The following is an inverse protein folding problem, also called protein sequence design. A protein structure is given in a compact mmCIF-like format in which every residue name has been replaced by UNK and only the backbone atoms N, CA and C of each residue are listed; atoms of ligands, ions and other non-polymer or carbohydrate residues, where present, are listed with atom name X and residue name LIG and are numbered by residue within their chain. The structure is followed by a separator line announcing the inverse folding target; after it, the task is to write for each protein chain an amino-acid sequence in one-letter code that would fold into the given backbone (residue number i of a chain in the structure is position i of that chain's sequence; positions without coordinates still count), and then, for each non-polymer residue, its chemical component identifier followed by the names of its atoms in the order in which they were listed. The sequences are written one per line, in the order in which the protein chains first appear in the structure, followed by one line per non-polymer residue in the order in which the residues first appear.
data_IF_186061914649
#
_entry.id   IF_186061914649
#
_cell.length_a   1.000
_cell.length_b   1.000
_cell.length_c   1.000
_cell.angle_alpha   90.00
_cell.angle_beta   90.00
_cell.angle_gamma   90.00
#
_symmetry.space_group_name_H-M   'P 1'
#
loop_
_entity.id
_entity.type
_entity.pdbx_description
1 polymer ?
#
# COMPACT_ATOMS: atom_id res chain seq x y z
N UNK A 1 -44.15 80.09 -55.90
CA UNK A 1 -43.23 80.86 -56.71
C UNK A 1 -42.30 79.45 -56.32
N UNK A 2 -42.33 78.51 -56.88
CA UNK A 2 -41.14 77.54 -57.22
C UNK A 2 -40.55 77.73 -58.41
N UNK A 3 -38.72 77.65 -57.87
CA UNK A 3 -38.13 77.76 -59.50
C UNK A 3 -37.07 76.75 -59.15
N UNK A 4 -37.08 75.50 -59.87
CA UNK A 4 -35.91 75.12 -60.45
C UNK A 4 -36.86 73.75 -61.61
N UNK A 5 -36.45 73.74 -62.39
CA UNK A 5 -37.25 72.62 -63.33
C UNK A 5 -36.89 71.29 -63.36
N UNK A 6 -37.53 70.56 -62.85
CA UNK A 6 -37.43 69.15 -62.90
C UNK A 6 -37.52 68.65 -64.11
N UNK A 7 -36.89 67.47 -64.39
CA UNK A 7 -37.27 66.65 -65.17
C UNK A 7 -38.21 65.70 -64.73
N UNK A 8 -39.01 65.11 -66.46
CA UNK A 8 -40.33 64.82 -65.86
C UNK A 8 -40.28 63.25 -64.95
N UNK A 9 -41.47 63.78 -64.20
CA UNK A 9 -41.27 62.53 -63.22
C UNK A 9 -40.80 62.64 -61.52
N UNK A 10 -40.47 64.07 -61.24
CA UNK A 10 -39.77 64.11 -59.63
C UNK A 10 -40.85 65.29 -59.66
N UNK A 11 -41.24 65.52 -58.42
CA UNK A 11 -42.22 66.17 -57.33
C UNK A 11 -40.95 67.56 -57.08
N UNK A 12 -40.76 68.60 -57.72
CA UNK A 12 -39.59 70.01 -57.05
C UNK A 12 -39.95 70.42 -55.62
N UNK A 13 -38.67 69.76 -55.10
CA UNK A 13 -38.33 70.18 -54.05
C UNK A 13 -38.49 71.58 -53.64
N UNK A 14 -39.45 72.28 -52.92
CA UNK A 14 -39.73 73.33 -52.07
C UNK A 14 -38.81 73.69 -51.32
N UNK A 15 -37.31 74.25 -51.82
CA UNK A 15 -36.59 74.77 -50.86
C UNK A 15 -36.33 75.73 -50.20
N UNK A 16 -37.00 76.61 -50.86
CA UNK A 16 -37.54 78.02 -50.04
C UNK A 16 -38.27 77.82 -48.78
N UNK A 17 -39.10 77.16 -48.62
CA UNK A 17 -40.28 76.59 -47.89
C UNK A 17 -39.43 75.53 -46.75
N UNK A 18 -38.86 75.06 -46.80
CA UNK A 18 -37.73 74.12 -46.48
C UNK A 18 -36.68 75.12 -45.40
N UNK A 19 -36.10 76.00 -46.07
CA UNK A 19 -35.22 76.70 -45.69
C UNK A 19 -35.68 77.72 -44.55
N UNK A 20 -37.10 77.92 -44.53
CA UNK A 20 -37.58 78.52 -43.90
C UNK A 20 -38.25 78.31 -42.66
N UNK A 21 -38.37 76.93 -42.93
CA UNK A 21 -38.96 75.91 -41.75
C UNK A 21 -37.72 75.67 -40.81
N UNK A 22 -36.33 75.45 -41.61
CA UNK A 22 -34.91 75.05 -40.80
C UNK A 22 -34.43 76.48 -40.06
N UNK A 23 -34.75 77.72 -40.34
CA UNK A 23 -34.72 79.39 -39.85
C UNK A 23 -35.29 79.06 -38.28
N UNK A 24 -36.74 78.64 -38.85
CA UNK A 24 -37.38 78.91 -37.37
C UNK A 24 -37.27 78.16 -36.39
N UNK A 25 -36.83 76.85 -36.87
CA UNK A 25 -36.69 75.61 -36.10
C UNK A 25 -35.31 75.41 -35.23
N UNK A 26 -34.41 76.93 -35.75
CA UNK A 26 -32.53 77.03 -35.05
C UNK A 26 -32.23 75.39 -36.02
N UNK A 27 -32.69 74.99 -37.08
CA UNK A 27 -31.99 73.73 -37.77
C UNK A 27 -31.55 74.03 -38.79
N UNK A 28 -30.61 73.28 -39.66
CA UNK A 28 -29.73 73.86 -40.68
C UNK A 28 -30.46 72.74 -41.73
N UNK A 29 -30.93 73.61 -43.02
CA UNK A 29 -30.90 73.12 -43.64
C UNK A 29 -29.62 72.57 -44.72
N UNK A 30 -30.11 71.09 -45.75
CA UNK A 30 -28.47 71.33 -46.09
C UNK A 30 -29.50 70.75 -47.78
N UNK A 31 -28.65 70.76 -48.82
CA UNK A 31 -29.51 70.02 -49.85
C UNK A 31 -28.30 68.82 -50.52
N UNK A 32 -29.09 68.00 -50.72
CA UNK A 32 -28.18 66.55 -51.24
C UNK A 32 -27.57 67.01 -52.52
N UNK A 33 -26.24 66.77 -52.34
CA UNK A 33 -25.24 66.63 -53.24
C UNK A 33 -25.08 65.12 -53.82
N UNK A 34 -25.17 65.17 -55.36
CA UNK A 34 -24.52 63.69 -56.10
C UNK A 34 -23.06 63.52 -55.49
N UNK A 35 -22.12 64.27 -54.74
CA UNK A 35 -20.87 64.22 -54.14
C UNK A 35 -21.11 63.95 -52.78
N UNK A 36 -19.78 63.87 -52.18
CA UNK A 36 -19.82 63.61 -50.58
C UNK A 36 -19.88 65.24 -49.97
N UNK A 37 -19.94 66.40 -50.71
CA UNK A 37 -19.79 67.52 -49.99
C UNK A 37 -21.13 67.84 -48.86
N UNK A 38 -22.49 67.12 -49.19
CA UNK A 38 -23.33 67.04 -48.09
C UNK A 38 -22.75 66.64 -46.90
N UNK A 39 -22.57 64.58 -47.33
CA UNK A 39 -22.23 64.29 -46.27
C UNK A 39 -20.51 65.06 -45.34
N UNK A 40 -19.56 65.82 -45.76
CA UNK A 40 -18.62 66.44 -45.02
C UNK A 40 -19.18 67.78 -44.38
N UNK A 41 -20.23 68.02 -44.38
CA UNK A 41 -20.98 69.07 -44.02
C UNK A 41 -21.80 68.20 -42.64
N UNK A 42 -22.42 67.55 -42.88
CA UNK A 42 -23.16 66.83 -41.70
C UNK A 42 -21.82 66.32 -40.76
N UNK A 43 -20.75 65.40 -40.88
CA UNK A 43 -19.97 65.29 -40.17
C UNK A 43 -19.45 66.62 -39.29
N UNK A 44 -19.03 67.30 -39.99
CA UNK A 44 -18.50 68.52 -39.46
C UNK A 44 -19.28 69.34 -38.28
N UNK A 45 -20.55 68.96 -38.41
CA UNK A 45 -21.86 69.89 -37.55
C UNK A 45 -21.76 68.83 -36.11
N UNK A 46 -21.60 67.48 -36.89
CA UNK A 46 -21.82 66.31 -35.57
C UNK A 46 -20.54 66.36 -34.75
N UNK A 47 -19.35 66.73 -35.55
CA UNK A 47 -18.22 66.12 -34.90
C UNK A 47 -18.25 67.93 -33.83
N UNK A 48 -18.51 69.00 -33.86
CA UNK A 48 -18.72 69.66 -33.10
C UNK A 48 -19.87 69.27 -31.52
N UNK A 49 -20.50 68.52 -32.46
CA UNK A 49 -21.82 68.01 -30.78
C UNK A 49 -20.57 66.93 -30.14
N UNK A 50 -19.79 66.34 -30.65
CA UNK A 50 -19.13 65.68 -30.60
C UNK A 50 -18.09 65.77 -29.17
N UNK A 51 -18.47 65.90 -28.04
CA UNK A 51 -17.05 65.85 -26.94
C UNK A 51 -16.26 63.99 -26.69
N UNK A 52 -15.22 64.68 -27.68
CA UNK A 52 -13.97 63.62 -27.55
C UNK A 52 -13.91 63.59 -26.65
N UNK A 53 -14.61 62.34 -25.29
CA UNK A 53 -13.78 62.28 -24.10
C UNK A 53 -12.83 61.13 -24.29
N UNK A 54 -11.53 62.14 -24.54
CA UNK A 54 -10.22 61.40 -24.48
C UNK A 54 -10.28 60.30 -23.22
N UNK A 55 -10.65 59.04 -23.53
CA UNK A 55 -10.64 58.50 -22.27
C UNK A 55 -9.28 57.15 -22.29
N UNK A 56 -8.31 57.89 -23.07
CA UNK A 56 -6.71 57.59 -22.43
C UNK A 56 -6.19 58.06 -21.40
N UNK A 57 -7.09 57.85 -20.22
CA UNK A 57 -6.51 58.43 -18.98
C UNK A 57 -6.93 57.19 -17.71
N UNK A 58 -7.79 56.19 -18.08
CA UNK A 58 -8.07 55.11 -17.98
C UNK A 58 -7.15 53.81 -17.78
N UNK A 59 -6.12 53.31 -17.08
CA UNK A 59 -5.18 52.14 -17.92
C UNK A 59 -5.85 51.12 -17.34
N UNK A 60 -7.50 50.55 -17.33
CA UNK A 60 -7.48 49.63 -16.97
C UNK A 60 -6.62 48.27 -17.78
N UNK A 61 -5.84 47.88 -17.29
CA UNK A 61 -4.83 46.56 -17.62
C UNK A 61 -5.68 45.18 -17.19
N UNK A 62 -6.34 44.35 -17.76
CA UNK A 62 -7.35 43.29 -17.51
C UNK A 62 -6.45 42.27 -17.01
N UNK A 63 -6.20 41.97 -15.46
CA UNK A 63 -5.31 41.68 -14.83
C UNK A 63 -5.83 40.45 -14.30
N UNK A 64 -7.15 40.08 -14.50
CA UNK A 64 -7.60 38.28 -14.34
C UNK A 64 -7.29 36.98 -14.54
N UNK A 65 -6.04 37.82 -15.99
CA UNK A 65 -5.74 36.05 -16.02
C UNK A 65 -4.88 35.05 -15.31
N UNK A 66 -3.97 35.88 -14.59
CA UNK A 66 -3.29 35.07 -13.55
C UNK A 66 -4.56 34.43 -12.43
N UNK A 67 -5.64 35.07 -12.24
CA UNK A 67 -6.69 34.39 -11.92
C UNK A 67 -7.33 32.97 -11.63
N UNK A 68 -7.15 33.25 -13.22
CA UNK A 68 -8.08 31.91 -14.03
C UNK A 68 -7.40 30.79 -14.03
N UNK A 69 -5.50 30.81 -13.81
CA UNK A 69 -4.62 29.43 -13.12
C UNK A 69 -5.09 29.22 -12.07
N UNK A 70 -5.48 29.88 -10.84
CA UNK A 70 -5.61 29.13 -9.77
C UNK A 70 -7.25 28.77 -9.74
N UNK A 71 -8.28 29.60 -10.55
CA UNK A 71 -9.53 28.95 -10.23
C UNK A 71 -9.28 27.76 -11.17
N UNK A 72 -8.39 27.35 -12.22
CA UNK A 72 -7.78 26.22 -12.54
C UNK A 72 -7.60 25.03 -11.83
N UNK A 73 -6.59 25.13 -10.91
CA UNK A 73 -6.03 24.25 -10.05
C UNK A 73 -7.17 24.14 -9.10
N UNK A 74 -8.07 24.65 -8.90
CA UNK A 74 -9.16 24.45 -7.84
C UNK A 74 -10.53 23.57 -8.35
N UNK A 75 -10.55 24.10 -9.72
CA UNK A 75 -11.37 22.98 -10.57
C UNK A 75 -11.05 21.59 -10.56
N UNK A 76 -9.77 21.52 -11.25
CA UNK A 76 -9.04 20.28 -11.22
C UNK A 76 -8.89 19.56 -10.08
N UNK A 77 -9.00 19.57 -8.88
CA UNK A 77 -9.20 19.07 -7.61
C UNK A 77 -10.95 18.92 -7.11
N UNK A 78 -11.53 18.98 -8.00
CA UNK A 78 -12.81 19.06 -7.95
C UNK A 78 -13.02 17.70 -8.75
N UNK A 79 -12.69 17.15 -9.63
CA UNK A 79 -12.59 15.81 -10.74
C UNK A 79 -12.38 14.45 -10.24
N UNK A 80 -11.02 14.84 -8.79
CA UNK A 80 -10.79 13.44 -7.70
C UNK A 80 -12.00 12.74 -7.27
N UNK A 81 -12.18 11.55 -7.21
CA UNK A 81 -12.86 10.38 -6.64
C UNK A 81 -12.37 10.47 -5.38
N UNK A 82 -13.30 11.34 -4.46
CA UNK A 82 -13.41 10.63 -3.08
C UNK A 82 -13.18 12.00 -2.24
N UNK A 83 -13.01 13.24 -2.67
CA UNK A 83 -12.72 14.58 -2.92
C UNK A 83 -14.13 15.21 -1.82
N UNK A 84 -15.07 14.32 -2.53
CA UNK A 84 -16.47 15.02 -1.97
C UNK A 84 -16.49 14.37 -0.74
N UNK A 85 -16.35 13.53 -0.03
CA UNK A 85 -16.56 13.01 1.65
C UNK A 85 -15.86 13.78 2.05
N UNK A 86 -14.62 14.58 1.63
CA UNK A 86 -13.46 15.21 2.18
C UNK A 86 -14.27 16.15 2.99
N UNK A 87 -15.40 17.14 2.67
CA UNK A 87 -15.56 18.34 3.07
C UNK A 87 -16.84 17.82 4.20
N UNK A 88 -17.26 17.15 4.64
CA UNK A 88 -17.95 16.19 5.50
C UNK A 88 -17.03 16.48 6.87
N UNK A 89 -15.79 16.08 6.96
CA UNK A 89 -14.85 16.60 7.64
C UNK A 89 -14.37 18.76 8.14
N UNK A 90 -15.23 19.25 7.61
CA UNK A 90 -15.07 20.61 7.99
C UNK A 90 -16.64 20.71 8.97
N UNK A 91 -17.39 19.73 8.60
CA UNK A 91 -18.96 19.81 9.37
C UNK A 91 -17.97 18.97 10.93
N UNK A 92 -16.95 17.91 10.65
CA UNK A 92 -16.28 17.32 11.88
C UNK A 92 -16.16 18.44 13.83
N UNK A 93 -15.64 19.65 13.01
CA UNK A 93 -15.25 20.26 14.58
C UNK A 93 -16.68 21.33 14.94
N UNK A 94 -17.64 21.19 13.86
CA UNK A 94 -19.25 21.43 14.06
C UNK A 94 -19.99 20.27 15.46
N UNK A 95 -19.46 19.28 15.05
CA UNK A 95 -19.74 17.91 15.88
C UNK A 95 -19.07 17.59 16.91
N UNK A 96 -17.78 18.05 17.12
CA UNK A 96 -16.77 17.86 17.90
C UNK A 96 -16.79 19.03 19.45
N UNK A 97 -17.99 19.72 19.60
CA UNK A 97 -18.11 20.90 20.60
C UNK A 97 -19.43 19.76 21.31
N UNK A 98 -19.12 19.00 20.57
CA UNK A 98 -20.00 17.88 21.88
C UNK A 98 -18.73 16.81 22.82
N UNK A 99 -18.50 16.82 23.78
CA UNK A 99 -17.95 16.52 24.99
C UNK A 99 -17.48 14.97 24.70
N UNK A 100 -16.04 15.02 24.42
CA UNK A 100 -15.75 13.75 24.42
C UNK A 100 -15.57 12.88 25.91
N UNK A 101 -16.43 11.80 26.24
CA UNK A 101 -16.17 10.72 26.99
C UNK A 101 -14.35 10.20 26.57
N UNK A 102 -13.90 10.20 27.68
CA UNK A 102 -12.51 9.76 27.36
C UNK A 102 -12.34 8.03 27.49
N UNK A 103 -11.78 7.86 26.00
CA UNK A 103 -11.74 6.50 25.72
C UNK A 103 -10.52 6.13 26.53
N UNK A 104 -10.31 5.12 27.26
CA UNK A 104 -9.15 4.68 27.33
C UNK A 104 -8.26 3.75 26.10
N UNK A 105 -6.38 4.22 26.23
CA UNK A 105 -6.11 3.38 24.98
C UNK A 105 -5.52 2.38 25.14
N UNK A 106 -5.58 1.05 24.75
CA UNK A 106 -4.81 0.27 25.15
C UNK A 106 -3.10 0.11 24.23
N UNK A 107 -2.25 0.06 24.46
CA UNK A 107 -1.03 0.16 23.94
C UNK A 107 -0.32 -0.06 23.02
N UNK A 108 -0.16 -0.03 21.74
CA UNK A 108 0.36 -0.41 20.89
C UNK A 108 1.80 -0.39 20.84
N UNK A 109 2.99 -1.05 20.82
CA UNK A 109 4.36 -0.99 20.98
C UNK A 109 4.55 0.12 20.01
N UNK A 110 5.60 1.06 20.50
CA UNK A 110 6.54 2.37 19.65
C UNK A 110 7.74 1.58 19.32
N UNK A 111 7.21 1.44 17.61
CA UNK A 111 8.47 1.57 16.92
C UNK A 111 9.16 3.16 16.56
N UNK A 112 10.17 2.96 17.06
CA UNK A 112 11.15 3.99 16.81
C UNK A 112 11.40 5.17 15.73
N UNK A 113 11.13 4.60 14.59
CA UNK A 113 11.70 5.49 13.56
C UNK A 113 10.22 6.50 12.91
N UNK A 114 9.58 6.87 13.42
CA UNK A 114 8.04 6.55 13.10
C UNK A 114 7.89 7.89 12.16
N UNK A 115 8.78 9.10 12.98
CA UNK A 115 8.68 10.76 12.85
C UNK A 115 8.84 11.09 11.18
N UNK A 116 10.04 11.04 10.79
CA UNK A 116 10.01 11.83 9.40
C UNK A 116 9.46 11.21 8.22
N UNK A 117 9.08 9.70 8.40
CA UNK A 117 8.72 8.84 7.34
C UNK A 117 7.31 8.95 6.97
N UNK A 118 6.21 9.17 8.84
CA UNK A 118 5.20 9.39 8.64
C UNK A 118 4.62 10.51 7.73
N UNK A 119 5.85 11.80 8.15
CA UNK A 119 5.70 12.66 7.86
C UNK A 119 6.07 13.41 6.27
N UNK A 120 6.63 12.33 5.53
CA UNK A 120 7.09 12.46 4.50
C UNK A 120 5.40 12.00 3.21
N UNK A 121 5.33 10.68 4.29
CA UNK A 121 4.35 9.89 3.67
C UNK A 121 2.63 10.56 3.74
N UNK A 122 2.31 11.66 4.61
CA UNK A 122 1.07 12.28 5.18
C UNK A 122 0.81 13.38 3.64
N UNK A 123 2.19 14.32 3.15
CA UNK A 123 2.41 15.21 2.22
C UNK A 123 1.56 13.32 0.96
N UNK A 124 2.70 12.95 0.91
CA UNK A 124 2.76 12.07 -0.44
C UNK A 124 0.92 11.92 -0.42
N UNK A 125 0.31 11.45 0.44
CA UNK A 125 -1.33 11.38 0.53
C UNK A 125 -2.22 12.01 -0.07
N UNK A 126 -1.41 13.50 -0.09
CA UNK A 126 -2.25 14.50 -0.46
C UNK A 126 -2.23 14.27 -2.11
N UNK A 127 -1.19 13.79 -3.01
CA UNK A 127 -0.63 13.57 -4.56
C UNK A 127 -0.87 12.48 -4.80
N UNK A 128 -0.75 11.05 -4.12
CA UNK A 128 -0.68 9.77 -4.73
C UNK A 128 -1.68 9.25 -3.79
N UNK A 129 -2.36 8.43 -4.71
CA UNK A 129 -2.93 7.35 -3.73
C UNK A 129 -1.84 6.34 -2.85
N UNK A 130 -2.02 5.49 -1.77
CA UNK A 130 -1.61 4.40 -1.57
C UNK A 130 -1.16 3.37 -2.38
N UNK A 131 -2.02 3.05 -3.28
CA UNK A 131 -1.68 1.93 -4.28
C UNK A 131 -0.50 2.92 -5.22
N UNK A 132 -0.39 3.86 -5.59
CA UNK A 132 0.43 4.59 -6.48
C UNK A 132 1.74 4.53 -5.91
N UNK A 133 1.79 4.67 -4.19
CA UNK A 133 2.57 4.82 -3.36
C UNK A 133 3.52 3.44 -3.37
N UNK A 134 2.51 2.63 -3.44
CA UNK A 134 3.14 1.01 -3.14
C UNK A 134 4.03 0.27 -4.67
N UNK A 135 3.13 1.23 -5.29
CA UNK A 135 4.11 0.80 -6.64
C UNK A 135 5.32 1.42 -6.86
N UNK A 136 5.20 2.81 -6.41
CA UNK A 136 6.52 3.42 -6.90
C UNK A 136 7.61 2.45 -5.83
N UNK A 137 7.11 1.68 -4.81
CA UNK A 137 8.02 1.02 -3.58
C UNK A 137 8.15 0.17 -4.38
N UNK A 138 7.45 -0.59 -4.94
CA UNK A 138 7.57 -2.27 -5.45
C UNK A 138 8.79 -1.93 -6.60
N UNK A 139 8.62 -0.96 -7.23
CA UNK A 139 10.12 -0.46 -8.65
C UNK A 139 11.26 -0.21 -8.08
N UNK A 140 11.27 0.48 -6.63
CA UNK A 140 12.40 0.76 -6.06
C UNK A 140 13.15 -0.80 -5.34
N UNK A 141 12.41 -1.63 -5.10
CA UNK A 141 13.08 -3.20 -4.73
C UNK A 141 12.37 -3.20 -3.28
N UNK A 142 11.58 -1.71 -2.76
CA UNK A 142 10.97 -1.63 -1.24
C UNK A 142 9.68 -2.36 -0.73
N UNK A 143 9.81 -3.71 -0.75
CA UNK A 143 8.60 -4.24 -0.78
C UNK A 143 7.97 -4.43 0.67
N UNK A 144 8.20 -4.75 1.46
CA UNK A 144 7.98 -4.50 2.89
C UNK A 144 7.00 -3.20 3.14
N UNK A 145 8.07 -1.98 2.48
CA UNK A 145 7.00 -0.43 2.54
C UNK A 145 6.08 -0.79 1.65
N UNK A 146 6.36 -1.30 0.64
CA UNK A 146 4.95 -1.54 -0.54
C UNK A 146 3.80 -1.87 0.38
N UNK A 147 4.05 -3.10 1.09
CA UNK A 147 3.09 -3.98 1.44
C UNK A 147 2.27 -2.98 2.40
N UNK A 148 3.00 -2.63 3.32
CA UNK A 148 2.42 -0.94 3.93
C UNK A 148 1.12 -0.45 3.08
N UNK A 149 1.35 0.06 2.37
CA UNK A 149 1.13 1.53 1.01
C UNK A 149 -0.47 1.11 0.52
N UNK A 150 -0.22 0.10 0.09
CA UNK A 150 -1.21 -0.33 -0.74
C UNK A 150 -2.56 -0.80 -0.04
N UNK A 151 -3.62 -0.80 -0.51
CA UNK A 151 -4.91 -0.51 0.05
C UNK A 151 -5.52 -1.76 -0.54
N UNK A 152 -5.10 -2.17 -2.10
CA UNK A 152 -5.68 -3.54 -2.95
C UNK A 152 -4.84 -5.09 -2.32
N UNK A 153 -5.40 -5.72 -1.58
CA UNK A 153 -5.72 -7.10 -0.80
C UNK A 153 -4.26 -7.68 -1.79
N UNK A 154 -4.64 -8.14 -3.36
CA UNK A 154 -3.97 -8.39 -3.93
C UNK A 154 -2.67 -7.84 -4.38
N UNK A 155 -2.69 -6.65 -4.34
CA UNK A 155 -1.29 -5.92 -4.23
C UNK A 155 -0.50 -6.12 -3.31
N UNK A 156 -0.93 -6.09 -2.02
CA UNK A 156 -0.45 -6.43 -0.80
C UNK A 156 0.34 -7.37 -0.62
N UNK A 157 -0.37 -8.62 -1.32
CA UNK A 157 -0.48 -9.91 -1.55
C UNK A 157 1.12 -10.03 -2.35
N UNK A 158 1.01 -9.45 -3.91
CA UNK A 158 2.25 -9.40 -4.35
C UNK A 158 3.61 -8.87 -3.45
N UNK A 159 3.36 -7.27 -2.90
CA UNK A 159 4.13 -7.16 -1.67
C UNK A 159 5.25 -7.99 -1.00
N UNK A 160 4.12 -8.40 -0.38
CA UNK A 160 4.52 -9.72 0.29
C UNK A 160 5.51 -11.02 -0.10
N UNK A 161 4.90 -11.22 -1.32
CA UNK A 161 5.40 -12.37 -2.28
C UNK A 161 6.77 -12.38 -2.78
N UNK A 162 7.39 -10.62 -3.16
CA UNK A 162 8.17 -10.36 -3.37
C UNK A 162 9.08 -9.83 -2.45
N UNK A 163 8.96 -9.66 -0.94
CA UNK A 163 9.03 -9.63 0.17
C UNK A 163 9.49 -10.87 0.84
N UNK A 164 9.32 -11.73 0.11
CA UNK A 164 9.82 -13.47 0.63
C UNK A 164 8.82 -13.77 1.78
N UNK A 165 8.03 -13.27 2.31
CA UNK A 165 6.76 -13.23 3.09
C UNK A 165 5.62 -14.69 2.61
N UNK A 166 5.95 -15.12 2.16
CA UNK A 166 5.07 -15.94 0.94
C UNK A 166 3.83 -16.67 1.92
N UNK A 167 3.92 -17.25 3.12
CA UNK A 167 2.67 -17.18 3.59
C UNK A 167 1.50 -16.20 4.18
N UNK A 168 2.09 -15.21 4.31
CA UNK A 168 1.39 -13.66 4.57
C UNK A 168 0.79 -13.63 3.38
N UNK A 169 1.51 -13.80 2.18
CA UNK A 169 1.38 -13.42 0.72
C UNK A 169 0.00 -14.69 0.77
N UNK A 170 0.21 -15.79 0.66
CA UNK A 170 -0.79 -16.75 0.63
C UNK A 170 -2.37 -16.37 1.03
N UNK A 171 -2.22 -15.37 2.36
CA UNK A 171 -3.39 -14.90 3.09
C UNK A 171 -3.61 -14.02 2.64
N UNK A 172 -3.35 -13.32 1.87
CA UNK A 172 -3.93 -11.82 1.76
C UNK A 172 -4.35 -12.45 0.15
N UNK A 173 -3.91 -13.62 -0.51
CA UNK A 173 -4.08 -13.83 -1.92
C UNK A 173 -5.62 -14.73 -1.46
N UNK A 174 -6.09 -15.46 -0.48
CA UNK A 174 -6.77 -16.71 -0.04
C UNK A 174 -8.70 -15.31 -0.22
N UNK A 175 -8.08 -13.99 -0.05
CA UNK A 175 -9.47 -13.13 0.39
C UNK A 175 -9.98 -12.88 -0.83
N UNK A 176 -9.35 -13.36 -2.09
CA UNK A 176 -10.10 -13.20 -3.26
C UNK A 176 -10.17 -14.46 -4.40
N UNK A 177 -11.70 -14.68 -4.59
CA UNK A 177 -12.23 -15.35 -5.33
C UNK A 177 -12.19 -15.63 -6.77
N UNK A 178 -10.60 -15.53 -7.68
CA UNK A 178 -10.40 -15.24 -9.05
C UNK A 178 -9.14 -16.42 -9.05
N UNK A 179 -9.62 -16.43 -10.24
CA UNK A 179 -8.15 -17.61 -11.08
C UNK A 179 -6.43 -16.87 -10.61
N UNK A 180 -6.57 -15.78 -10.92
CA UNK A 180 -5.02 -15.09 -10.56
C UNK A 180 -5.05 -15.16 -9.15
N UNK A 181 -5.86 -14.92 -8.58
CA UNK A 181 -6.07 -15.14 -6.71
C UNK A 181 -5.34 -16.60 -6.24
N UNK A 182 -5.80 -17.52 -7.05
CA UNK A 182 -5.49 -18.80 -6.73
C UNK A 182 -4.52 -20.05 -7.35
N UNK A 183 -3.85 -19.26 -8.03
CA UNK A 183 -2.70 -19.29 -8.93
C UNK A 183 -1.53 -18.82 -7.67
N UNK A 184 -1.58 -17.59 -7.42
CA UNK A 184 -0.70 -16.60 -6.73
C UNK A 184 -0.91 -17.29 -5.35
N UNK A 185 -1.87 -17.53 -4.50
CA UNK A 185 -1.71 -18.19 -3.43
C UNK A 185 -1.23 -19.46 -3.44
N UNK A 186 -1.26 -20.06 -4.38
CA UNK A 186 -0.75 -21.58 -4.77
C UNK A 186 0.69 -21.98 -4.56
N UNK A 187 1.21 -20.57 -6.06
CA UNK A 187 2.56 -20.26 -6.08
C UNK A 187 2.99 -19.68 -4.68
N UNK A 188 2.66 -19.28 -3.86
CA UNK A 188 3.04 -18.26 -2.62
C UNK A 188 3.21 -19.39 -1.39
N UNK A 189 2.44 -20.35 -1.41
CA UNK A 189 2.44 -21.47 -0.32
C UNK A 189 3.65 -22.75 -1.01
N UNK A 190 3.13 -23.18 -2.26
CA UNK A 190 5.07 -23.87 -2.79
C UNK A 190 6.11 -23.10 -2.08
N UNK A 191 6.39 -21.86 -2.75
CA UNK A 191 7.43 -20.54 -1.77
C UNK A 191 7.52 -21.02 -0.51
N UNK A 192 6.59 -21.75 0.17
CA UNK A 192 6.75 -21.29 1.86
C UNK A 192 6.61 -22.41 1.91
N UNK A 193 6.78 -24.02 1.35
CA UNK A 193 6.71 -25.23 1.57
C UNK A 193 5.70 -26.02 2.25
N UNK A 194 4.73 -25.06 2.36
CA UNK A 194 3.25 -25.73 2.09
C UNK A 194 2.41 -26.25 0.90
N UNK A 195 3.50 -27.59 0.92
CA UNK A 195 3.04 -28.35 -0.86
C UNK A 195 1.61 -28.44 -0.79
N UNK A 196 1.40 -29.64 0.11
CA UNK A 196 0.08 -29.81 -0.05
C UNK A 196 -1.31 -29.58 0.03
N UNK A 197 -1.31 -27.94 0.49
CA UNK A 197 -2.27 -26.79 0.24
C UNK A 197 -1.99 -26.32 -1.14
N UNK A 198 0.02 -26.06 -1.08
CA UNK A 198 -0.33 -25.82 -2.76
C UNK A 198 -0.93 -26.47 -4.10
N UNK A 199 -0.81 -27.73 -3.68
CA UNK A 199 -1.30 -28.91 -5.08
C UNK A 199 -3.06 -28.55 -4.53
N UNK A 200 -3.14 -28.45 -3.69
CA UNK A 200 -4.99 -28.31 -3.72
C UNK A 200 -5.71 -27.31 -4.11
N UNK A 201 -4.93 -25.90 -4.19
CA UNK A 201 -4.71 -24.66 -4.90
C UNK A 201 -4.85 -24.62 -6.13
N UNK A 202 -4.06 -25.05 -6.56
CA UNK A 202 -3.71 -25.61 -8.45
C UNK A 202 -4.59 -26.33 -8.50
N UNK A 203 -5.37 -27.58 -7.89
CA UNK A 203 -6.12 -28.61 -8.34
C UNK A 203 -7.61 -27.63 -8.78
N UNK A 204 -8.08 -26.25 -7.60
CA UNK A 204 -9.16 -25.93 -7.47
C UNK A 204 -9.15 -24.82 -8.84
N UNK A 205 -8.21 -24.26 -9.12
CA UNK A 205 -7.58 -23.36 -10.06
C UNK A 205 -7.83 -24.20 -11.60
N UNK A 206 -7.48 -25.23 -11.86
CA UNK A 206 -7.30 -26.09 -12.61
C UNK A 206 -8.89 -26.89 -13.43
N UNK A 207 -9.41 -26.80 -12.48
CA UNK A 207 -11.10 -27.44 -12.26
C UNK A 207 -11.70 -26.18 -12.88
N UNK A 208 -11.34 -24.61 -12.64
CA UNK A 208 -12.34 -24.11 -13.19
C UNK A 208 -11.70 -23.58 -14.69
N UNK A 209 -10.66 -23.52 -14.69
CA UNK A 209 -9.75 -23.02 -15.39
C UNK A 209 -8.33 -24.00 -16.21
N UNK A 210 -9.14 -24.91 -16.88
CA UNK A 210 -7.90 -26.17 -17.58
C UNK A 210 -6.82 -25.73 -18.11
N UNK A 211 -6.93 -24.66 -18.97
CA UNK A 211 -5.81 -24.05 -19.76
C UNK A 211 -5.15 -22.91 -19.25
N UNK A 212 -5.30 -22.34 -17.86
CA UNK A 212 -4.68 -21.48 -16.92
C UNK A 212 -2.76 -21.36 -17.13
N UNK A 213 -2.56 -20.71 -17.70
CA UNK A 213 -0.78 -20.23 -17.87
C UNK A 213 -0.31 -20.68 -16.85
N UNK A 214 0.81 -21.96 -16.69
CA UNK A 214 1.69 -22.51 -16.14
C UNK A 214 1.13 -23.29 -14.77
N UNK A 215 -0.17 -23.29 -14.51
CA UNK A 215 -0.84 -23.80 -13.22
C UNK A 215 -0.07 -25.30 -13.76
N UNK A 216 -0.53 -25.82 -14.45
CA UNK A 216 -0.55 -27.42 -14.75
C UNK A 216 1.21 -27.87 -14.54
N UNK A 217 1.66 -26.86 -15.02
CA UNK A 217 3.21 -27.29 -15.01
C UNK A 217 3.66 -27.23 -13.20
N UNK A 218 3.56 -26.01 -12.88
CA UNK A 218 4.13 -25.65 -11.67
C UNK A 218 3.02 -26.89 -10.49
N UNK A 219 1.84 -27.07 -10.46
CA UNK A 219 1.34 -27.97 -9.78
C UNK A 219 1.89 -29.66 -9.58
N UNK A 220 2.45 -29.89 -11.25
CA UNK A 220 3.10 -30.90 -11.36
C UNK A 220 4.80 -30.66 -10.13
N UNK A 221 5.59 -29.89 -10.66
CA UNK A 221 6.36 -29.99 -10.18
C UNK A 221 6.92 -29.62 -8.32
N UNK A 222 5.75 -29.18 -7.94
CA UNK A 222 5.16 -29.22 -6.18
C UNK A 222 4.82 -30.81 -6.32
N UNK A 223 3.83 -31.38 -6.83
CA UNK A 223 3.79 -32.75 -6.39
C UNK A 223 4.94 -33.67 -6.51
N UNK A 224 5.65 -33.16 -7.46
CA UNK A 224 7.11 -34.08 -7.66
C UNK A 224 7.97 -33.89 -6.16
N UNK A 225 8.00 -32.74 -5.75
CA UNK A 225 8.55 -32.05 -5.00
C UNK A 225 8.17 -33.37 -3.26
N UNK A 226 6.81 -33.06 -3.20
CA UNK A 226 5.90 -33.92 -2.12
C UNK A 226 6.67 -35.44 -2.51
N UNK A 227 6.61 -36.12 -3.48
CA UNK A 227 7.02 -37.64 -3.74
C UNK A 227 8.42 -37.97 -3.25
N UNK A 228 9.35 -36.65 -3.56
CA UNK A 228 11.11 -36.67 -3.00
C UNK A 228 10.87 -36.63 -1.90
N UNK A 229 10.10 -36.11 -0.94
CA UNK A 229 10.03 -35.68 0.63
C UNK A 229 9.52 -36.93 1.11
N UNK A 230 8.69 -37.61 0.42
CA UNK A 230 7.99 -39.13 0.99
C UNK A 230 9.15 -40.15 1.15
N UNK A 231 9.36 -40.13 -0.17
CA UNK A 231 10.72 -41.02 -0.75
C UNK A 231 11.87 -41.05 0.25
N UNK A 232 12.18 -39.81 0.41
CA UNK A 232 13.25 -39.33 1.68
C UNK A 232 13.23 -40.12 2.74
N UNK A 233 11.74 -39.36 3.52
CA UNK A 233 10.89 -40.37 4.64
C UNK A 233 10.89 -41.51 5.00
N UNK A 234 10.80 -42.14 3.58
CA UNK A 234 10.82 -43.64 4.07
C UNK A 234 12.23 -44.49 3.84
N UNK A 235 13.16 -43.82 3.17
CA UNK A 235 14.43 -44.91 3.11
C UNK A 235 15.22 -44.16 4.44
N UNK A 236 14.62 -43.53 5.62
CA UNK A 236 15.08 -43.31 7.04
C UNK A 236 14.55 -44.56 7.89
N UNK A 237 15.68 -45.58 7.75
CA UNK A 237 15.23 -46.19 8.94
C UNK A 237 15.13 -45.82 10.45
N UNK A 238 13.96 -46.24 10.89
CA UNK A 238 14.21 -45.50 12.18
C UNK A 238 15.02 -46.39 13.52
N UNK A 239 15.86 -45.12 13.90
CA UNK A 239 16.58 -45.93 15.10
C UNK A 239 15.56 -45.99 16.49
N UNK A 240 15.73 -47.54 16.50
CA UNK A 240 14.74 -48.19 17.73
C UNK A 240 15.02 -47.35 18.89
N UNK A 241 14.31 -46.30 19.15
CA UNK A 241 14.45 -46.03 20.63
C UNK A 241 14.22 -43.85 21.16
N UNK A 242 14.15 -43.32 19.66
CA UNK A 242 13.91 -42.40 19.42
C UNK A 242 12.03 -41.90 19.03
N UNK A 243 11.45 -41.98 20.01
CA UNK A 243 10.06 -41.35 19.85
C UNK A 243 10.42 -40.23 19.04
N UNK A 244 10.47 -39.95 17.43
CA UNK A 244 10.06 -38.76 17.39
C UNK A 244 8.62 -38.40 17.20
N UNK A 245 8.70 -37.81 18.36
CA UNK A 245 7.63 -37.01 18.90
C UNK A 245 6.77 -36.59 17.71
N UNK A 246 5.64 -37.10 17.38
CA UNK A 246 4.46 -36.58 16.74
C UNK A 246 4.10 -35.15 17.01
N UNK A 247 5.08 -34.48 16.21
CA UNK A 247 5.02 -32.79 16.43
C UNK A 247 3.70 -32.30 15.76
N UNK A 248 2.72 -32.56 16.37
CA UNK A 248 1.52 -32.23 15.78
C UNK A 248 1.24 -30.84 15.97
N UNK A 249 1.10 -30.37 14.27
CA UNK A 249 1.43 -29.19 13.36
C UNK A 249 0.53 -28.48 14.22
N UNK A 250 0.19 -27.38 14.57
CA UNK A 250 -0.74 -26.54 15.58
C UNK A 250 -1.01 -25.85 14.51
N UNK A 251 -2.15 -25.94 14.04
CA UNK A 251 -2.83 -24.39 13.00
C UNK A 251 -1.84 -24.26 11.44
N UNK A 252 -1.71 -23.13 11.51
CA UNK A 252 -1.72 -22.30 10.30
C UNK A 252 -0.35 -22.89 9.85
N UNK A 253 0.43 -23.69 10.06
CA UNK A 253 1.99 -24.23 9.74
C UNK A 253 2.25 -24.73 8.26
N UNK A 254 3.02 -24.61 7.36
CA UNK A 254 3.39 -24.67 6.53
C UNK A 254 3.27 -26.65 6.38
N UNK A 255 2.89 -27.83 5.41
CA UNK A 255 2.77 -28.75 5.48
C UNK A 255 3.25 -29.01 3.66
N UNK A 256 4.59 -29.69 4.15
CA UNK A 256 5.49 -30.14 2.91
C UNK A 256 5.11 -31.34 2.84
N UNK A 257 4.54 -32.37 3.37
CA UNK A 257 4.49 -33.81 2.87
C UNK A 257 3.57 -34.27 3.74
N UNK A 258 2.71 -35.21 3.83
CA UNK A 258 2.52 -36.23 4.61
C UNK A 258 3.00 -37.19 5.29
N UNK A 259 4.07 -37.46 5.25
CA UNK A 259 4.97 -38.34 5.74
C UNK A 259 4.63 -39.91 5.83
N UNK A 260 5.80 -40.72 5.84
CA UNK A 260 5.17 -42.07 5.83
C UNK A 260 4.56 -42.36 6.51
N UNK A 261 3.48 -42.89 6.22
CA UNK A 261 2.37 -43.63 7.43
C UNK A 261 3.07 -44.71 8.34
N UNK A 262 3.39 -44.28 9.38
CA UNK A 262 4.14 -45.13 10.76
C UNK A 262 2.90 -46.27 10.98
N UNK A 263 3.58 -47.20 10.27
CA UNK A 263 2.83 -48.67 10.81
C UNK A 263 3.50 -49.04 12.42
N UNK A 264 2.71 -48.10 12.82
CA UNK A 264 2.41 -48.42 14.55
C UNK A 264 2.24 -50.09 14.17
N UNK A 265 3.12 -51.15 14.74
CA UNK A 265 2.79 -52.42 15.34
C UNK A 265 2.34 -52.10 16.63
N UNK A 266 1.23 -52.80 17.15
CA UNK A 266 0.32 -52.28 18.35
C UNK A 266 1.85 -51.58 19.47
N UNK A 267 1.78 -50.48 20.28
CA UNK A 267 1.87 -50.06 21.41
C UNK A 267 2.31 -51.18 22.60
N UNK A 268 3.67 -51.74 22.45
CA UNK A 268 4.23 -52.48 23.29
C UNK A 268 3.81 -51.21 24.94
N UNK A 269 2.85 -51.43 25.91
CA UNK A 269 3.11 -50.92 26.68
C UNK A 269 4.54 -50.74 27.24
N UNK A 270 5.11 -48.97 27.06
CA UNK A 270 6.62 -48.70 28.03
C UNK A 270 6.12 -48.63 29.32
N UNK A 271 6.81 -49.78 29.65
CA UNK A 271 6.86 -50.23 30.97
C UNK A 271 8.20 -49.57 32.09
N UNK A 272 7.86 -48.46 32.45
CA UNK A 272 9.24 -47.85 32.57
C UNK A 272 9.45 -48.40 34.00
N UNK A 273 10.50 -49.51 33.88
CA UNK A 273 11.31 -50.54 34.69
C UNK A 273 12.49 -49.19 35.96
N UNK A 274 12.38 -49.27 36.97
CA UNK A 274 13.15 -48.76 37.79
C UNK A 274 14.68 -49.00 37.77
N UNK A 275 15.82 -48.44 37.99
CA UNK A 275 17.33 -48.56 37.63
C UNK A 275 17.38 -49.73 38.58
N UNK A 276 16.91 -50.09 39.39
CA UNK A 276 16.54 -51.35 40.34
C UNK A 276 16.07 -52.37 40.02
N UNK A 277 14.61 -52.26 39.09
CA UNK A 277 14.27 -53.73 38.02
C UNK A 277 14.95 -54.12 37.59
N UNK A 278 15.74 -53.33 36.52
CA UNK A 278 16.91 -53.48 35.36
C UNK A 278 18.35 -54.01 35.55
N UNK A 279 18.66 -53.23 37.24
CA UNK A 279 19.39 -54.36 37.50
C UNK A 279 19.58 -55.81 38.48
N UNK A 280 18.38 -56.26 38.97
CA UNK A 280 17.94 -57.18 39.25
C UNK A 280 17.92 -58.36 38.50
N UNK A 281 17.57 -58.48 36.62
CA UNK A 281 17.59 -59.20 36.29
C UNK A 281 18.70 -58.92 35.23
N UNK A 282 19.50 -59.92 35.24
CA UNK A 282 20.35 -59.99 34.14
C UNK A 282 20.42 -59.79 32.73
N UNK A 283 19.37 -60.51 32.20
CA UNK A 283 18.83 -60.40 31.40
C UNK A 283 18.69 -59.14 30.88
N UNK A 284 17.80 -58.07 31.25
CA UNK A 284 17.15 -56.42 31.31
C UNK A 284 18.56 -55.90 30.96
N UNK A 285 19.38 -56.43 32.37
CA UNK A 285 20.59 -55.95 32.49
C UNK A 285 21.01 -55.60 31.54
N UNK A 286 21.73 -57.12 30.84
CA UNK A 286 22.46 -56.96 29.14
C UNK A 286 21.65 -56.08 28.02
N UNK A 287 20.55 -56.28 28.09
CA UNK A 287 19.46 -55.19 26.49
C UNK A 287 20.18 -53.86 27.19
N UNK A 288 20.11 -53.07 28.19
CA UNK A 288 20.43 -52.20 28.86
C UNK A 288 21.94 -51.57 27.83
N UNK A 289 22.58 -52.52 29.09
CA UNK A 289 24.12 -52.18 28.67
C UNK A 289 24.36 -52.35 26.81
N UNK A 290 23.64 -52.50 26.25
CA UNK A 290 23.69 -53.04 24.67
C UNK A 290 23.56 -51.77 24.27
N UNK A 291 22.73 -50.33 24.89
CA UNK A 291 21.97 -49.30 24.56
C UNK A 291 22.84 -48.28 24.93
N UNK A 292 23.76 -48.66 25.91
CA UNK A 292 24.76 -47.91 26.60
C UNK A 292 25.69 -47.43 25.42
N UNK A 293 25.89 -46.26 24.85
CA UNK A 293 26.97 -46.00 24.07
C UNK A 293 28.60 -46.36 24.48
N UNK A 294 29.17 -47.25 24.03
CA UNK A 294 30.74 -47.65 24.53
C UNK A 294 31.83 -46.77 24.61
N UNK A 295 31.25 -45.55 23.92
CA UNK A 295 32.04 -44.65 23.44
C UNK A 295 31.86 -43.09 23.99
N UNK A 296 32.80 -42.97 25.43
CA UNK A 296 31.83 -41.54 26.36
C UNK A 296 32.10 -40.29 25.61
N UNK A 297 33.18 -40.45 24.52
CA UNK A 297 33.84 -39.16 24.59
C UNK A 297 32.52 -38.36 23.72
N UNK A 298 31.50 -38.35 23.18
CA UNK A 298 30.44 -37.28 22.87
C UNK A 298 30.02 -36.53 23.72
N UNK A 299 29.59 -37.70 24.66
CA UNK A 299 28.90 -37.12 26.13
C UNK A 299 29.90 -36.25 27.18
N UNK A 300 31.06 -36.85 27.01
CA UNK A 300 31.96 -35.97 27.73
C UNK A 300 32.57 -34.35 27.18
N UNK A 301 32.45 -34.71 25.94
CA UNK A 301 32.79 -33.11 24.88
C UNK A 301 31.62 -32.43 25.36
N UNK A 302 30.48 -32.67 24.92
CA UNK A 302 29.16 -31.60 25.49
C UNK A 302 29.06 -31.48 27.05
N UNK A 303 29.41 -32.50 27.97
CA UNK A 303 29.80 -32.15 29.27
C UNK A 303 30.53 -30.69 29.85
N UNK A 304 31.80 -31.00 29.09
CA UNK A 304 32.98 -30.32 29.33
C UNK A 304 32.72 -28.72 28.61
N UNK A 305 32.10 -28.56 27.52
CA UNK A 305 31.40 -27.42 26.65
C UNK A 305 30.85 -26.86 27.70
N UNK A 306 29.53 -27.59 28.07
CA UNK A 306 28.37 -27.05 28.91
C UNK A 306 29.16 -26.45 30.60
N UNK A 307 30.19 -27.00 31.06
CA UNK A 307 30.85 -26.31 32.37
C UNK A 307 31.94 -25.11 32.13
N UNK A 308 32.42 -25.34 30.66
CA UNK A 308 33.19 -24.14 30.10
C UNK A 308 32.24 -22.83 30.22
N UNK A 309 31.06 -22.92 29.25
CA UNK A 309 30.38 -22.04 29.53
C UNK A 309 29.35 -21.56 30.96
N UNK A 310 29.46 -23.14 32.15
CA UNK A 310 28.74 -22.99 33.35
C UNK A 310 29.83 -21.55 33.68
N UNK A 311 31.43 -22.06 33.61
CA UNK A 311 32.10 -21.29 34.45
C UNK A 311 32.31 -19.70 34.04
N UNK A 312 31.86 -19.40 32.61
CA UNK A 312 32.50 -18.38 31.98
C UNK A 312 30.92 -17.19 32.40
N UNK A 313 29.75 -17.67 32.99
CA UNK A 313 28.79 -17.33 33.99
C UNK A 313 28.85 -17.03 35.36
N UNK A 314 29.89 -17.12 36.14
CA UNK A 314 29.97 -16.78 37.50
C UNK A 314 30.73 -15.98 37.42
N UNK A 315 30.40 -14.13 37.85
CA UNK A 315 31.15 -13.16 38.20
C UNK A 315 32.58 -13.62 39.03
N UNK A 316 33.92 -13.25 38.35
CA UNK A 316 34.38 -13.41 39.58
C UNK A 316 34.30 -12.39 40.74
N UNK A 317 34.41 -13.08 42.12
CA UNK A 317 34.01 -11.73 43.39
C UNK A 317 35.29 -10.72 43.39
N UNK A 318 35.60 -9.34 43.62
CA UNK A 318 36.13 -8.64 43.55
C UNK A 318 37.04 -9.10 44.39
N UNK A 319 38.31 -8.82 44.29
CA UNK A 319 39.35 -9.11 44.93
C UNK A 319 39.67 -7.29 45.89
N UNK A 320 38.79 -6.95 46.08
CA UNK A 320 38.68 -5.70 47.10
C UNK A 320 38.53 -5.64 48.78
N UNK A 321 37.79 -6.81 48.95
CA UNK A 321 37.23 -7.49 50.34
C UNK A 321 37.89 -7.96 50.69
N UNK A 322 39.88 -8.88 50.82
CA UNK A 322 40.46 -10.39 51.29
C UNK A 322 41.27 -9.12 52.01
N UNK A 323 41.35 -7.36 52.18
CA UNK A 323 42.21 -7.10 52.87
C UNK A 323 41.65 -6.17 54.37
N UNK A 324 40.02 -6.53 54.62
CA UNK A 324 39.45 -6.18 56.23
C UNK A 324 39.61 -7.25 57.22
N UNK A 325 39.68 -8.13 57.01
CA UNK A 325 39.90 -9.17 58.37
C UNK A 325 40.81 -10.13 58.35
N UNK A 326 42.03 -9.24 58.76
CA UNK A 326 43.11 -10.22 59.37
C UNK A 326 44.37 -9.04 59.93
N UNK A 327 43.40 -8.55 61.29
CA UNK A 327 43.86 -7.99 62.23
C UNK A 327 43.59 -8.65 63.68
N UNK A 328 44.29 -9.49 64.15
CA UNK A 328 44.62 -10.65 65.15
C UNK A 328 45.02 -9.61 65.91
N UNK A 329 43.59 -9.11 67.41
CA UNK A 329 43.99 -8.67 68.74
C UNK A 329 44.89 -9.65 69.59
N UNK A 330 46.10 -8.40 69.63
CA UNK A 330 46.81 -9.31 71.35
C UNK A 330 47.16 -8.68 72.17
N UNK A 331 46.70 -8.60 73.53
CA UNK A 331 47.23 -7.40 74.69
C UNK A 331 49.27 -7.20 74.54
#
# INVERSE_FOLDING_TARGET
MGTEAGEEGQIPLERKSLQQLAADTAGNYLDLTVDDRDMRRVDRQVDSYYVVVEDSALPWLDSGYPLIYICLALFLLWFRKGWTLTWAWLLVPLLLLGNPTPARAEGRPAASNTTLEAAGYWFADLWLSGDQQGRLLMQMGRYQQAAGRFTNPVWRGMAHYYAEDFMVAAEYFSRQDSDAALFNEANARAHARDYIRAVNRYDRLLQRSPQYPGAKQNRQKVQDLIDEINRLSESQQQEAGISGGDKELEGDDAIPAEGAREISWEQGEITQLSAEDILQDPATAAMWLRGVQQDPSDFLAVKFSMQLHGRASTPEPEASDRLRTWCPDKK
#
